data_IF_262564100793
#
_entry.id   IF_262564100793
#
_cell.length_a   1.000
_cell.length_b   1.000
_cell.length_c   1.000
_cell.angle_alpha   90.00
_cell.angle_beta   90.00
_cell.angle_gamma   90.00
#
_symmetry.space_group_name_H-M   'P 1'
#
loop_
_entity.id
_entity.type
_entity.pdbx_description
1 polymer ?
#
# COMPACT_ATOMS: atom_id res chain seq x y z
N UNK A 1 15.14 1.51 -4.27
CA UNK A 1 15.11 2.06 -2.86
C UNK A 1 14.40 3.23 -2.16
N UNK A 2 13.76 3.48 -0.74
CA UNK A 2 12.70 4.35 -1.15
C UNK A 2 12.51 4.50 0.23
N UNK A 3 11.67 5.77 0.70
CA UNK A 3 10.95 5.84 2.31
C UNK A 3 9.87 4.76 2.39
N UNK A 4 9.45 3.64 2.97
CA UNK A 4 7.96 3.85 3.60
C UNK A 4 7.56 4.60 4.33
N UNK A 5 6.26 4.72 4.21
CA UNK A 5 4.90 5.59 5.43
C UNK A 5 3.91 4.66 5.29
N UNK A 6 3.40 5.10 6.61
CA UNK A 6 2.23 4.62 6.65
C UNK A 6 1.01 5.06 5.83
N UNK A 7 0.03 4.76 5.49
CA UNK A 7 -1.08 5.20 4.33
C UNK A 7 -1.93 6.10 5.28
N UNK A 8 -1.98 7.27 5.31
CA UNK A 8 -3.63 8.10 6.29
C UNK A 8 -4.49 8.31 4.75
N UNK A 9 -5.79 7.67 5.45
CA UNK A 9 -5.95 6.57 6.15
C UNK A 9 -5.46 5.47 5.64
N UNK A 10 -5.03 4.11 6.71
CA UNK A 10 -4.45 2.40 7.24
C UNK A 10 -5.21 1.98 5.16
N UNK A 11 -6.45 2.29 5.38
CA UNK A 11 -6.96 1.40 4.46
C UNK A 11 -7.28 1.86 3.21
N UNK A 12 -6.18 2.99 2.84
CA UNK A 12 -6.51 4.13 1.10
C UNK A 12 -7.81 3.75 0.70
N UNK A 13 -8.95 3.38 1.24
CA UNK A 13 -10.77 3.65 0.69
C UNK A 13 -10.89 4.79 0.28
N UNK A 14 -10.30 5.69 0.89
CA UNK A 14 -9.95 7.54 0.83
C UNK A 14 -8.94 8.14 0.21
N UNK A 15 -9.03 9.36 -0.42
CA UNK A 15 -8.05 10.33 -0.65
C UNK A 15 -7.10 10.10 0.12
N UNK A 16 -5.56 9.65 -0.07
CA UNK A 16 -4.33 9.39 1.19
C UNK A 16 -3.92 10.73 1.22
N UNK A 17 -3.01 11.17 2.03
CA UNK A 17 -2.29 12.28 2.33
C UNK A 17 -0.47 12.26 1.26
N UNK A 18 -0.84 12.96 0.87
CA UNK A 18 0.54 12.59 -0.43
C UNK A 18 1.77 12.86 0.61
N UNK A 19 2.99 12.51 -0.19
CA UNK A 19 4.06 12.17 0.45
C UNK A 19 5.17 13.72 0.38
N UNK A 20 4.14 14.73 0.83
CA UNK A 20 4.75 15.89 0.96
C UNK A 20 6.37 16.12 1.93
N UNK A 21 6.52 15.69 2.78
CA UNK A 21 8.06 15.65 3.58
C UNK A 21 9.28 14.70 2.51
N UNK A 22 8.37 14.04 1.34
CA UNK A 22 9.54 13.40 0.56
C UNK A 22 9.62 13.96 -0.89
N UNK A 23 8.89 15.55 -0.78
CA UNK A 23 8.60 16.37 -2.27
C UNK A 23 9.82 16.78 -2.56
N UNK A 24 11.17 16.53 -2.18
CA UNK A 24 12.46 17.31 -2.79
C UNK A 24 13.32 16.33 -2.85
N UNK A 25 12.77 14.84 -2.43
CA UNK A 25 13.99 13.63 -2.46
C UNK A 25 13.42 13.33 -3.68
N UNK A 26 14.76 12.68 -4.28
CA UNK A 26 15.09 12.41 -5.36
C UNK A 26 14.57 10.50 -5.47
N UNK A 27 14.27 9.84 -3.65
CA UNK A 27 14.66 8.62 -3.56
C UNK A 27 12.72 8.15 -4.00
N UNK A 28 12.35 6.55 -3.85
CA UNK A 28 11.30 6.27 -4.28
C UNK A 28 10.51 6.25 -2.77
N UNK A 29 8.98 7.18 -3.10
CA UNK A 29 8.31 6.94 -2.22
C UNK A 29 6.93 5.55 -1.84
N UNK A 30 7.28 4.95 -1.04
CA UNK A 30 6.44 4.20 -0.81
C UNK A 30 5.38 4.05 0.38
N UNK A 31 4.36 3.37 0.14
CA UNK A 31 3.16 3.80 1.45
C UNK A 31 2.89 2.07 1.65
N UNK A 32 2.31 1.64 2.90
CA UNK A 32 2.03 0.58 3.51
C UNK A 32 0.60 0.66 3.91
N UNK A 33 0.04 0.38 3.47
CA UNK A 33 -1.35 0.03 3.21
C UNK A 33 -2.16 -0.72 3.82
N UNK A 34 -2.90 -1.13 4.56
CA UNK A 34 -3.86 -2.53 5.43
C UNK A 34 -4.73 -2.96 4.17
N UNK A 35 -4.85 -4.11 3.90
CA UNK A 35 -5.17 -4.95 3.12
C UNK A 35 -6.33 -5.11 3.44
N UNK A 36 -7.18 -4.68 4.39
CA UNK A 36 -8.85 -4.71 4.59
C UNK A 36 -10.02 -4.60 3.13
N UNK A 37 -10.76 -5.58 4.20
CA UNK A 37 -11.96 -5.75 2.53
C UNK A 37 -13.32 -4.43 2.90
N UNK A 38 -12.75 -3.32 3.37
CA UNK A 38 -13.47 -2.15 3.64
C UNK A 38 -13.63 -1.39 1.56
N UNK A 39 -12.63 -1.93 1.28
CA UNK A 39 -12.45 -2.01 -0.49
C UNK A 39 -11.58 -2.38 -1.14
N UNK A 40 -12.17 -2.88 -2.86
CA UNK A 40 -10.91 -3.17 -3.32
C UNK A 40 -9.59 -2.75 -3.39
N UNK A 41 -9.13 -4.13 -3.29
CA UNK A 41 -7.38 -3.33 -3.88
C UNK A 41 -7.13 -2.82 -4.77
N UNK A 42 -7.66 -2.92 -5.60
CA UNK A 42 -7.55 -1.78 -7.00
C UNK A 42 -7.75 -0.05 -6.65
N UNK A 43 -8.83 0.01 -5.60
CA UNK A 43 -8.90 1.52 -5.53
C UNK A 43 -7.52 1.37 -4.37
N UNK A 44 -7.49 1.26 -3.48
CA UNK A 44 -5.94 0.87 -2.55
C UNK A 44 -4.98 1.71 -3.30
N UNK A 45 -4.26 0.45 -4.32
CA UNK A 45 -3.76 0.86 -5.41
C UNK A 45 -3.84 2.35 -6.49
N UNK A 46 -4.71 2.87 -6.57
CA UNK A 46 -5.62 4.24 -7.27
C UNK A 46 -5.05 5.06 -6.52
N UNK A 47 -5.91 5.17 -5.24
CA UNK A 47 -5.56 6.36 -4.12
C UNK A 47 -4.10 6.21 -3.60
N UNK A 48 -3.23 5.22 -3.51
CA UNK A 48 -1.97 5.59 -3.48
C UNK A 48 -1.25 6.21 -4.95
N UNK A 49 -1.24 5.34 -5.98
CA UNK A 49 -1.12 6.26 -7.48
C UNK A 49 -1.64 7.67 -7.46
N UNK A 50 -2.56 8.08 -6.60
CA UNK A 50 -2.97 9.44 -7.24
C UNK A 50 -2.40 10.31 -6.00
N UNK A 51 -1.94 10.05 -4.97
CA UNK A 51 -1.34 10.34 -3.93
C UNK A 51 0.15 10.73 -4.12
N UNK A 52 0.68 10.39 -5.35
CA UNK A 52 1.74 10.45 -5.97
C UNK A 52 3.04 9.83 -5.29
N UNK A 53 2.32 8.22 -4.81
CA UNK A 53 3.40 7.19 -4.15
C UNK A 53 3.73 6.34 -5.61
N UNK A 54 5.13 6.05 -5.41
CA UNK A 54 5.93 5.11 -6.47
C UNK A 54 5.53 3.35 -6.35
N UNK A 55 5.45 3.57 -5.44
CA UNK A 55 5.13 1.76 -4.51
C UNK A 55 3.81 1.78 -3.39
N UNK A 56 3.02 0.78 -3.61
CA UNK A 56 1.97 0.71 -3.05
C UNK A 56 2.70 -0.65 -2.05
N UNK A 57 2.26 -0.79 -1.02
CA UNK A 57 2.69 -2.59 0.14
C UNK A 57 1.74 -2.90 0.61
N UNK A 58 1.17 -3.94 0.33
CA UNK A 58 -0.17 -4.45 1.21
C UNK A 58 -0.31 -5.15 2.02
N UNK A 59 -0.16 -5.65 3.13
CA UNK A 59 -0.12 -6.53 4.15
C UNK A 59 -1.18 -6.83 4.44
N UNK A 60 -1.07 -8.30 4.18
CA UNK A 60 -3.24 -8.65 5.05
C UNK A 60 -3.13 -8.34 6.37
N UNK A 61 -4.70 -8.10 6.79
CA UNK A 61 -5.26 -7.51 7.85
C UNK A 61 -5.52 -8.12 9.23
N UNK A 62 -4.62 -9.41 8.92
CA UNK A 62 -4.78 -10.14 10.04
C UNK A 62 -3.63 -11.76 9.72
N UNK A 63 -3.14 -12.20 10.54
CA UNK A 63 -2.33 -13.39 9.84
C UNK A 63 -3.26 -14.47 9.38
N UNK A 64 -2.96 -14.65 7.91
CA UNK A 64 -3.82 -15.83 7.36
C UNK A 64 -2.83 -17.12 6.87
N UNK A 65 -3.34 -18.02 6.91
CA UNK A 65 -2.69 -19.74 6.65
C UNK A 65 -2.03 -19.56 5.31
N UNK A 66 -1.06 -19.68 4.93
CA UNK A 66 -0.30 -20.01 3.67
C UNK A 66 -1.02 -20.31 2.54
N UNK A 67 -2.06 -20.80 2.71
CA UNK A 67 -3.19 -21.36 1.66
C UNK A 67 -3.96 -20.11 1.23
N UNK A 68 -4.13 -19.44 1.29
CA UNK A 68 -4.81 -18.08 1.08
C UNK A 68 -4.64 -17.50 0.02
N UNK A 69 -5.24 -17.72 -1.78
CA UNK A 69 -4.88 -17.22 -2.67
C UNK A 69 -6.01 -16.28 -2.89
N UNK A 70 -5.82 -14.95 -2.50
CA UNK A 70 -6.56 -14.30 -2.81
C UNK A 70 -6.50 -13.36 -4.66
N UNK A 71 -7.47 -14.12 -5.35
CA UNK A 71 -7.89 -13.56 -6.59
C UNK A 71 -8.47 -12.29 -7.25
N UNK A 72 -7.77 -11.47 -7.42
CA UNK A 72 -7.90 -9.72 -7.40
C UNK A 72 -8.23 -9.98 -8.81
N UNK A 73 -9.74 -9.68 -8.98
CA UNK A 73 -10.36 -9.36 -10.65
C UNK A 73 -9.65 -7.86 -10.75
N UNK A 74 -8.45 -7.54 -11.55
CA UNK A 74 -8.28 -6.30 -11.81
C UNK A 74 -9.41 -5.55 -12.85
N UNK A 75 -10.04 -4.74 -12.99
CA UNK A 75 -10.81 -4.30 -14.14
C UNK A 75 -9.40 -3.57 -15.01
N UNK A 76 -9.77 -3.41 -15.94
CA UNK A 76 -8.68 -2.70 -17.41
C UNK A 76 -8.85 -1.24 -16.75
N UNK A 77 -7.93 -0.97 -15.51
CA UNK A 77 -7.24 0.26 -15.27
C UNK A 77 -5.83 0.19 -15.29
N UNK A 78 -5.58 1.59 -15.64
CA UNK A 78 -4.05 1.64 -16.09
C UNK A 78 -3.32 2.38 -14.40
N UNK A 79 -3.16 0.93 -13.58
CA UNK A 79 -2.27 0.87 -13.10
C UNK A 79 -0.43 1.00 -12.85
N UNK A 80 -0.19 2.43 -13.22
CA UNK A 80 1.30 2.71 -13.32
C UNK A 80 2.79 2.66 -11.90
N UNK A 81 2.20 2.67 -10.69
CA UNK A 81 2.93 2.65 -9.69
C UNK A 81 3.32 0.78 -9.20
N UNK A 82 4.24 0.27 -8.68
CA UNK A 82 4.03 -1.15 -8.69
C UNK A 82 3.78 -1.07 -7.57
N UNK A 83 3.74 -2.42 -7.10
CA UNK A 83 2.12 -3.30 -6.15
C UNK A 83 3.36 -4.51 -5.65
N UNK A 84 3.51 -4.77 -4.11
CA UNK A 84 3.95 -5.81 -3.87
C UNK A 84 2.75 -5.79 -2.52
N UNK A 85 2.27 -7.35 -2.08
CA UNK A 85 1.58 -8.07 -1.48
C UNK A 85 2.50 -8.61 -0.09
N UNK A 86 2.46 -8.61 1.20
CA UNK A 86 2.95 -8.94 2.20
C UNK A 86 1.98 -9.64 3.38
N UNK A 87 2.83 -10.66 3.98
CA UNK A 87 2.05 -10.82 5.20
C UNK A 87 1.86 -9.89 6.19
N UNK A 88 0.77 -10.32 6.96
CA UNK A 88 0.51 -9.72 8.30
C UNK A 88 1.73 -9.22 8.97
N UNK A 89 2.64 -10.35 9.27
CA UNK A 89 3.69 -10.19 10.36
C UNK A 89 4.82 -9.26 9.70
N UNK A 90 4.94 -9.42 8.33
CA UNK A 90 5.99 -8.77 7.45
C UNK A 90 5.33 -7.10 7.94
N UNK A 91 3.97 -6.44 7.82
CA UNK A 91 3.52 -5.25 7.71
C UNK A 91 3.54 -4.86 8.91
N UNK A 92 3.01 -5.41 10.08
CA UNK A 92 3.47 -5.25 11.24
C UNK A 92 4.49 -4.65 11.93
N UNK A 93 5.71 -5.69 11.41
CA UNK A 93 7.32 -5.40 11.62
C UNK A 93 7.79 -3.87 10.60
N UNK A 94 7.24 -3.73 9.67
CA UNK A 94 7.37 -2.60 8.94
C UNK A 94 6.72 -1.32 9.71
N UNK A 95 5.41 -1.30 10.17
CA UNK A 95 5.09 0.08 11.11
C UNK A 95 5.84 0.12 12.06
N UNK A 96 5.99 -1.03 12.75
CA UNK A 96 6.61 -0.76 14.17
C UNK A 96 8.07 -0.14 14.51
N UNK A 97 9.12 -0.60 13.24
CA UNK A 97 10.35 -0.24 13.38
C UNK A 97 10.61 0.77 12.62
N UNK A 98 10.03 0.57 11.20
CA UNK A 98 10.61 1.33 10.31
C UNK A 98 10.02 2.42 10.05
N UNK A 99 8.83 2.92 9.96
CA UNK A 99 8.04 3.93 10.44
C UNK A 99 7.86 4.62 11.46
#
# INVERSE_FOLDING_TARGET
RGYVVAAEPLDACSPLVPPTFLTNFTVGKFVLINGTETCGFSKKVISAQKAGYDLAIIFDPFPMPFEFLRVVSYPKIEISIQVVFISFMDGITIKENYL
#
